data_IF_775618161526
#
_entry.id   IF_775618161526
#
_cell.length_a   1.000
_cell.length_b   1.000
_cell.length_c   1.000
_cell.angle_alpha   90.00
_cell.angle_beta   90.00
_cell.angle_gamma   90.00
#
_symmetry.space_group_name_H-M   'P 1'
#
loop_
_entity.id
_entity.type
_entity.pdbx_description
1 polymer ?
#
# COMPACT_ATOMS: atom_id res chain seq x y z
N UNK A 1 -9.74 4.72 19.05
CA UNK A 1 -9.70 5.57 17.82
C UNK A 1 -10.09 4.42 16.19
N UNK A 2 -11.27 4.95 15.95
CA UNK A 2 -11.78 3.76 15.22
C UNK A 2 -10.68 3.68 13.68
N UNK A 3 -10.91 2.93 13.33
CA UNK A 3 -10.40 2.40 11.35
C UNK A 3 -10.67 3.32 10.72
N UNK A 4 -11.94 3.57 10.59
CA UNK A 4 -12.28 4.79 9.64
C UNK A 4 -11.88 6.18 10.07
N UNK A 5 -11.61 6.46 11.40
CA UNK A 5 -11.15 7.76 11.63
C UNK A 5 -9.73 7.77 11.05
N UNK A 6 -9.29 6.94 10.87
CA UNK A 6 -7.93 6.71 11.07
C UNK A 6 -7.49 6.41 9.73
N UNK A 7 -8.10 5.83 9.03
CA UNK A 7 -8.47 5.36 7.15
C UNK A 7 -8.56 7.13 6.30
N UNK A 8 -9.47 8.18 7.28
CA UNK A 8 -9.97 9.30 6.91
C UNK A 8 -8.72 10.32 7.05
N UNK A 9 -8.19 10.14 7.88
CA UNK A 9 -6.65 10.72 8.00
C UNK A 9 -5.48 10.74 7.35
N UNK A 10 -5.30 9.09 7.17
CA UNK A 10 -4.48 8.89 6.50
C UNK A 10 -4.56 9.33 4.82
N UNK A 11 -5.75 8.91 4.47
CA UNK A 11 -6.34 10.15 2.66
C UNK A 11 -5.96 11.80 3.00
N UNK A 12 -6.56 12.02 4.09
CA UNK A 12 -6.29 14.02 4.38
C UNK A 12 -4.88 14.03 4.27
N UNK A 13 -3.86 13.17 4.89
CA UNK A 13 -2.91 13.39 4.94
C UNK A 13 -1.80 13.35 3.80
N UNK A 14 -2.36 12.46 2.45
CA UNK A 14 -1.91 12.21 1.22
C UNK A 14 -2.30 13.15 0.19
N UNK A 15 -3.55 13.56 0.51
CA UNK A 15 -4.15 14.41 -0.02
C UNK A 15 -3.52 15.91 -0.09
N UNK A 16 -3.13 16.28 1.31
CA UNK A 16 -2.01 17.31 1.55
C UNK A 16 -0.47 17.24 0.79
N UNK A 17 -0.22 16.10 1.07
CA UNK A 17 1.05 16.03 0.23
C UNK A 17 1.12 15.81 -1.47
N UNK A 18 0.04 15.88 -2.19
CA UNK A 18 -0.73 15.95 -3.53
C UNK A 18 -1.00 17.54 -3.26
N UNK A 19 -1.74 18.15 -2.82
CA UNK A 19 -1.73 19.92 -2.76
C UNK A 19 -0.15 20.76 -2.60
N UNK A 20 0.21 20.22 -1.92
CA UNK A 20 1.90 20.65 -1.32
C UNK A 20 2.54 20.19 -2.66
N UNK A 21 2.07 19.20 -3.88
CA UNK A 21 3.18 18.98 -4.49
C UNK A 21 4.07 18.32 -4.43
N UNK A 22 4.37 17.52 -3.22
CA UNK A 22 5.63 17.01 -2.92
C UNK A 22 5.41 15.63 -3.48
N UNK A 23 4.12 15.17 -3.53
CA UNK A 23 4.04 13.89 -4.68
C UNK A 23 3.14 14.07 -5.68
N UNK A 24 2.58 13.13 -6.60
CA UNK A 24 2.13 13.38 -7.52
C UNK A 24 1.08 11.93 -7.58
N UNK A 25 0.10 12.07 -9.13
CA UNK A 25 -0.86 11.00 -9.45
C UNK A 25 0.02 9.55 -9.29
N UNK A 26 1.17 9.23 -9.66
CA UNK A 26 2.01 8.14 -9.37
C UNK A 26 2.26 7.62 -8.46
N UNK A 27 1.54 8.69 -7.17
CA UNK A 27 1.92 7.64 -5.84
C UNK A 27 0.43 7.73 -5.30
N UNK A 28 -0.35 8.11 -5.95
CA UNK A 28 -1.84 7.77 -5.51
C UNK A 28 -2.05 6.27 -6.28
N UNK A 29 -1.32 5.99 -7.35
CA UNK A 29 -1.74 4.77 -8.02
C UNK A 29 -0.78 3.63 -6.79
N UNK A 30 -0.22 3.98 -6.44
CA UNK A 30 0.54 2.76 -5.41
C UNK A 30 -0.30 2.91 -4.18
N UNK A 31 -0.81 3.85 -3.75
CA UNK A 31 -2.00 4.00 -2.63
C UNK A 31 -2.95 3.33 -2.79
N UNK A 32 -3.50 3.52 -4.27
CA UNK A 32 -4.97 2.47 -4.58
C UNK A 32 -4.27 0.48 -4.72
N UNK A 33 -3.54 0.66 -5.18
CA UNK A 33 -3.03 -0.65 -5.08
C UNK A 33 -3.01 -1.60 -4.27
N UNK A 34 -2.62 -0.88 -3.21
CA UNK A 34 -2.98 -1.57 -1.63
C UNK A 34 -4.51 -1.99 -1.58
N UNK A 35 -5.11 -1.31 -1.49
CA UNK A 35 -6.69 -2.07 -1.93
C UNK A 35 -6.92 -3.34 -2.38
N UNK A 36 -6.25 -4.09 -2.87
CA UNK A 36 -5.85 -5.04 -3.49
C UNK A 36 -5.38 -6.11 -2.54
N UNK A 37 -5.97 -7.21 -2.29
CA UNK A 37 -5.59 -7.76 -0.96
C UNK A 37 -4.57 -8.30 -1.05
N UNK A 38 -3.62 -8.95 -2.46
CA UNK A 38 -2.32 -9.37 -2.07
C UNK A 38 -0.99 -7.98 -2.30
N UNK A 39 -1.55 -7.04 -2.44
CA UNK A 39 -0.78 -5.54 -2.64
C UNK A 39 -0.73 -4.50 -1.31
N UNK A 40 -0.87 -5.51 -0.35
CA UNK A 40 -1.16 -4.44 1.03
C UNK A 40 -0.23 -3.88 1.38
N UNK A 41 1.51 -4.08 1.45
CA UNK A 41 2.42 -3.83 1.39
C UNK A 41 3.25 -3.07 0.06
N UNK A 42 2.24 -3.14 -1.38
CA UNK A 42 3.36 -2.11 -2.01
C UNK A 42 3.35 -0.90 -2.21
N UNK A 43 2.67 -0.27 -1.11
CA UNK A 43 3.34 0.95 -0.79
C UNK A 43 4.63 1.17 -0.19
N UNK A 44 4.58 0.32 0.84
CA UNK A 44 5.52 0.29 1.91
C UNK A 44 6.60 -0.21 1.45
N UNK A 45 6.74 -1.43 0.73
CA UNK A 45 8.12 -1.78 -0.17
C UNK A 45 8.17 -0.90 -0.92
N UNK A 46 7.37 0.09 -1.91
CA UNK A 46 7.73 0.76 -2.73
C UNK A 46 8.94 2.49 -2.22
N UNK A 47 7.92 3.01 -1.09
CA UNK A 47 8.39 3.76 -0.55
C UNK A 47 10.19 3.45 0.21
N UNK A 48 9.61 1.89 0.57
CA UNK A 48 11.47 1.38 1.46
C UNK A 48 12.42 1.27 0.33
N UNK A 49 12.09 0.94 -0.87
CA UNK A 49 12.92 0.56 -1.68
C UNK A 49 13.64 1.69 -2.53
N UNK A 50 12.71 2.91 -2.52
CA UNK A 50 13.06 3.79 -3.01
C UNK A 50 13.40 5.00 -2.11
N UNK A 51 13.26 4.87 -0.82
CA UNK A 51 14.47 5.10 0.24
C UNK A 51 15.71 4.88 0.64
N UNK A 52 16.00 3.24 0.51
CA UNK A 52 17.29 2.79 0.24
C UNK A 52 18.28 3.03 -0.63
N UNK A 53 17.28 3.10 -2.63
CA UNK A 53 18.20 3.34 -2.97
C UNK A 53 18.53 5.29 -3.41
N UNK A 54 17.86 5.84 -2.80
CA UNK A 54 17.98 6.92 -3.10
C UNK A 54 18.91 7.52 -1.82
N UNK A 55 19.55 7.14 -0.80
CA UNK A 55 20.29 6.86 0.09
C UNK A 55 22.04 6.63 -0.53
N UNK A 56 21.72 5.54 -1.44
CA UNK A 56 22.89 4.93 -2.44
C UNK A 56 23.37 5.71 -3.18
N UNK A 57 22.29 6.16 -4.17
CA UNK A 57 22.60 7.39 -4.95
C UNK A 57 23.28 8.75 -4.24
N UNK A 58 22.89 9.29 -3.74
CA UNK A 58 23.42 10.53 -2.78
C UNK A 58 24.67 10.05 -2.44
N UNK A 59 24.75 9.03 -1.22
CA UNK A 59 26.39 8.73 -1.22
C UNK A 59 27.29 8.65 -2.27
N UNK A 60 26.91 8.15 -3.02
CA UNK A 60 27.78 7.57 -4.67
C UNK A 60 27.81 9.49 -5.03
N UNK A 61 27.36 10.20 -5.31
CA UNK A 61 27.04 11.56 -6.07
C UNK A 61 27.96 12.39 -5.31
N UNK A 62 28.00 12.26 -3.90
CA UNK A 62 28.47 13.29 -2.83
C UNK A 62 30.16 12.91 -2.98
N UNK A 63 30.44 11.43 -3.30
CA UNK A 63 31.92 11.12 -3.29
C UNK A 63 32.38 11.42 -4.68
N UNK A 64 31.55 11.88 -5.66
CA UNK A 64 32.02 11.97 -6.91
C UNK A 64 32.18 13.34 -6.86
N UNK A 65 31.63 14.09 -6.29
CA UNK A 65 31.54 15.69 -6.08
C UNK A 65 33.10 16.13 -4.91
N UNK A 66 33.62 15.08 -4.32
CA UNK A 66 34.29 15.27 -3.19
C UNK A 66 35.90 15.15 -3.93
N UNK A 67 35.98 14.77 -5.10
CA UNK A 67 37.20 14.00 -5.88
C UNK A 67 37.79 15.77 -6.56
N UNK A 68 38.69 15.37 -6.34
CA UNK A 68 40.18 16.55 -7.17
C UNK A 68 39.09 16.75 -8.75
N UNK A 69 39.18 15.91 -9.19
CA UNK A 69 38.90 15.79 -10.54
C UNK A 69 37.55 15.46 -10.47
N UNK A 70 36.72 15.71 -11.08
CA UNK A 70 35.27 15.31 -11.15
C UNK A 70 34.77 14.79 -12.02
N UNK A 71 34.37 13.41 -12.40
CA UNK A 71 33.56 12.92 -13.47
C UNK A 71 32.42 13.02 -13.42
N UNK A 72 32.19 14.46 -14.15
CA UNK A 72 30.68 14.54 -14.74
C UNK A 72 29.71 14.23 -14.73
N UNK A 73 29.89 13.21 -16.09
CA UNK A 73 29.26 12.42 -16.64
C UNK A 73 28.77 11.35 -15.44
N UNK A 74 29.62 10.58 -14.82
CA UNK A 74 29.35 9.44 -13.88
C UNK A 74 28.27 10.34 -12.67
N UNK A 75 28.77 11.67 -12.39
CA UNK A 75 27.47 12.02 -11.65
C UNK A 75 26.54 12.64 -12.45
N UNK A 76 26.15 12.71 -13.51
CA UNK A 76 25.23 12.81 -14.36
C UNK A 76 24.29 11.73 -14.15
N UNK A 77 24.83 10.23 -14.69
CA UNK A 77 24.16 8.93 -14.88
C UNK A 77 23.47 8.45 -13.57
N UNK A 78 24.68 9.14 -12.23
CA UNK A 78 23.43 8.55 -10.90
C UNK A 78 22.68 9.79 -10.28
N UNK A 79 22.40 10.68 -11.18
CA UNK A 79 21.72 11.98 -11.48
C UNK A 79 19.98 11.37 -11.75
N UNK A 80 20.51 11.06 -13.33
CA UNK A 80 19.44 10.70 -13.70
C UNK A 80 19.16 9.29 -13.00
N UNK A 81 19.34 8.56 -12.61
CA UNK A 81 19.10 7.15 -11.99
C UNK A 81 18.44 7.94 -10.69
N UNK A 82 18.62 8.58 -9.79
CA UNK A 82 17.27 9.36 -9.10
C UNK A 82 16.26 9.84 -9.06
N UNK A 83 16.46 10.65 -10.47
CA UNK A 83 15.32 11.19 -11.10
C UNK A 83 14.21 9.92 -11.36
N UNK A 84 15.11 8.92 -11.96
CA UNK A 84 13.70 7.68 -12.89
C UNK A 84 12.82 7.31 -11.51
N UNK A 85 14.19 7.13 -10.31
CA UNK A 85 13.70 6.46 -9.19
C UNK A 85 12.46 7.12 -8.56
N UNK A 86 12.45 8.74 -8.57
CA UNK A 86 11.76 9.49 -7.83
C UNK A 86 10.60 9.36 -9.21
N UNK A 87 10.39 9.36 -10.01
CA UNK A 87 9.21 9.46 -11.06
C UNK A 87 8.55 8.54 -10.85
N UNK A 88 9.30 7.37 -10.71
CA UNK A 88 8.11 6.05 -10.37
C UNK A 88 7.72 5.61 -9.13
N UNK A 89 8.25 6.59 -8.31
CA UNK A 89 7.19 6.33 -7.31
C UNK A 89 6.48 7.30 -6.94
N UNK A 90 6.62 9.07 -7.75
CA UNK A 90 5.52 9.61 -8.01
C UNK A 90 6.20 11.18 -6.59
N UNK A 91 7.57 10.96 -6.62
CA UNK A 91 8.04 11.94 -5.54
C UNK A 91 8.66 13.36 -6.36
N UNK A 92 7.18 14.07 -6.80
CA UNK A 92 7.63 15.13 -8.11
C UNK A 92 8.23 16.23 -7.58
N UNK A 93 8.93 16.69 -6.26
CA UNK A 93 9.53 17.81 -5.70
C UNK A 93 10.97 17.63 -5.83
N UNK A 94 11.10 15.85 -5.59
CA UNK A 94 12.57 15.50 -5.66
C UNK A 94 12.78 15.29 -6.96
N UNK A 95 11.87 15.04 -7.88
CA UNK A 95 12.33 14.82 -9.83
C UNK A 95 12.73 15.69 -9.96
N UNK A 96 12.12 17.20 -9.57
CA UNK A 96 12.90 18.62 -10.02
C UNK A 96 13.41 18.76 -9.19
N UNK A 97 14.29 18.84 -8.39
CA UNK A 97 15.80 19.09 -8.00
C UNK A 97 16.55 18.27 -8.56
N UNK A 98 16.32 16.87 -8.77
CA UNK A 98 17.20 15.51 -9.71
C UNK A 98 17.22 16.62 -11.10
N UNK A 99 16.63 17.22 -11.82
CA UNK A 99 16.63 17.69 -12.98
C UNK A 99 17.17 19.01 -12.96
N UNK A 100 17.25 20.13 -12.21
CA UNK A 100 18.31 21.10 -12.10
C UNK A 100 19.61 20.54 -11.77
N UNK A 101 19.80 19.37 -10.89
CA UNK A 101 21.75 18.24 -10.53
C UNK A 101 22.08 17.89 -11.73
N UNK A 102 20.84 17.57 -12.80
CA UNK A 102 21.31 17.09 -14.00
C UNK A 102 21.76 17.44 -14.59
N UNK A 103 20.95 18.84 -14.83
CA UNK A 103 21.48 19.94 -15.81
C UNK A 103 23.14 20.55 -15.22
N UNK A 104 23.32 21.00 -13.74
CA UNK A 104 24.49 21.23 -12.85
C UNK A 104 25.60 20.80 -13.80
N UNK A 105 25.74 19.45 -13.56
CA UNK A 105 26.50 18.16 -14.08
C UNK A 105 26.54 18.20 -15.64
N UNK A 106 25.77 18.28 -16.61
CA UNK A 106 26.00 18.23 -17.29
C UNK A 106 26.88 19.61 -18.20
N UNK A 107 26.97 21.18 -17.34
CA UNK A 107 27.18 21.78 -17.97
C UNK A 107 28.95 21.87 -17.29
N UNK A 108 29.04 20.54 -16.20
CA UNK A 108 30.26 20.67 -15.77
C UNK A 108 30.45 21.74 -14.49
N UNK A 109 29.91 22.24 -13.66
CA UNK A 109 29.32 23.16 -13.08
C UNK A 109 29.86 22.63 -11.58
N UNK A 110 30.65 22.61 -10.61
CA UNK A 110 30.76 21.79 -9.79
C UNK A 110 30.31 22.43 -8.67
N UNK A 111 30.07 23.79 -8.26
CA UNK A 111 29.62 24.71 -7.07
C UNK A 111 28.20 24.57 -7.33
N UNK A 112 27.35 24.89 -7.94
CA UNK A 112 26.22 24.54 -8.67
C UNK A 112 25.35 23.06 -8.80
N UNK A 113 26.14 21.85 -9.09
CA UNK A 113 26.31 20.24 -8.50
C UNK A 113 26.01 20.64 -7.27
N UNK A 114 26.75 21.06 -6.39
CA UNK A 114 27.18 20.93 -4.93
C UNK A 114 25.99 21.50 -4.33
N UNK A 115 25.71 22.34 -4.42
CA UNK A 115 24.48 23.64 -4.39
C UNK A 115 22.99 22.58 -4.76
N UNK A 116 22.43 22.13 -5.80
CA UNK A 116 21.27 21.07 -6.50
C UNK A 116 21.60 19.85 -5.26
N UNK A 117 22.82 19.28 -5.47
CA UNK A 117 23.05 18.29 -4.39
C UNK A 117 22.61 18.78 -2.74
N UNK A 118 22.99 19.82 -2.22
CA UNK A 118 22.31 20.17 -1.07
C UNK A 118 20.28 20.23 -1.14
N UNK A 119 20.24 21.04 -1.91
CA UNK A 119 18.44 20.79 -2.21
C UNK A 119 18.22 19.95 -2.46
N UNK A 120 18.42 18.94 -3.15
CA UNK A 120 17.96 17.90 -3.59
C UNK A 120 17.83 16.83 -2.25
N UNK A 121 18.75 16.71 -1.36
CA UNK A 121 19.16 15.92 -0.28
C UNK A 121 18.26 16.46 1.34
N UNK A 122 18.04 17.58 1.03
CA UNK A 122 17.17 18.25 1.80
C UNK A 122 15.25 18.38 1.41
N UNK A 123 14.95 18.28 0.34
CA UNK A 123 13.63 17.96 0.05
C UNK A 123 13.30 16.32 -0.17
N UNK A 124 14.50 15.47 -0.39
CA UNK A 124 14.20 14.13 0.03
C UNK A 124 14.18 14.03 1.26
N UNK A 125 14.84 14.46 2.18
CA UNK A 125 14.34 14.15 4.06
C UNK A 125 13.44 14.65 4.23
N UNK A 126 12.55 16.04 3.79
CA UNK A 126 11.61 16.42 4.12
C UNK A 126 10.25 15.14 3.29
N UNK A 127 10.53 14.89 2.42
CA UNK A 127 9.51 13.87 1.76
C UNK A 127 9.34 12.29 2.60
N UNK A 128 10.94 11.83 3.10
CA UNK A 128 11.17 10.63 3.79
C UNK A 128 10.29 10.94 4.83
N UNK A 129 10.40 11.64 5.93
CA UNK A 129 9.64 12.30 7.44
C UNK A 129 8.21 12.01 6.93
N UNK A 130 7.60 12.70 5.55
CA UNK A 130 6.35 12.04 5.18
C UNK A 130 5.94 10.54 5.11
N UNK A 131 6.86 10.18 4.62
CA UNK A 131 7.03 8.84 4.34
C UNK A 131 6.81 7.65 5.36
N UNK A 132 7.75 8.02 6.33
CA UNK A 132 8.09 7.25 7.44
C UNK A 132 6.43 7.58 8.50
N UNK A 133 6.18 8.34 8.53
CA UNK A 133 4.51 8.60 9.08
C UNK A 133 3.56 7.90 8.24
N UNK A 134 3.60 7.76 6.82
CA UNK A 134 2.49 6.90 6.02
C UNK A 134 2.94 5.33 6.47
N UNK A 135 4.51 4.98 6.59
CA UNK A 135 4.45 3.58 6.77
C UNK A 135 4.14 3.03 8.07
N UNK A 136 4.74 4.07 9.06
CA UNK A 136 3.98 3.83 10.32
C UNK A 136 2.70 3.62 10.78
N UNK A 137 1.65 4.58 9.79
CA UNK A 137 0.50 4.12 10.34
C UNK A 137 -0.26 3.47 9.12
N UNK A 138 0.23 2.69 7.99
CA UNK A 138 -0.05 1.84 7.31
C UNK A 138 0.58 0.38 7.56
N UNK A 139 1.59 -0.25 8.66
CA UNK A 139 2.34 -1.39 9.21
C UNK A 139 0.77 -1.23 10.44
N UNK A 140 0.70 -0.19 11.37
CA UNK A 140 -0.30 -0.76 12.11
C UNK A 140 -1.71 -1.05 11.51
N UNK A 141 -2.42 -0.75 10.66
CA UNK A 141 -3.27 -0.81 9.28
C UNK A 141 -3.23 -2.63 9.30
N UNK A 142 -1.67 -2.96 9.17
CA UNK A 142 -1.98 -3.74 8.38
C UNK A 142 -1.77 -5.19 9.70
N UNK A 143 -1.17 -5.02 10.84
CA UNK A 143 -1.50 -5.85 11.57
C UNK A 143 -2.43 -5.91 12.35
N UNK A 144 -3.87 -4.79 12.34
CA UNK A 144 -5.21 -4.54 13.07
C UNK A 144 -5.92 -5.46 11.87
N UNK A 145 -5.81 -4.75 10.62
CA UNK A 145 -6.24 -5.70 9.66
C UNK A 145 -6.23 -7.25 9.46
N UNK A 146 -5.32 -7.84 9.89
CA UNK A 146 -4.66 -8.90 10.22
C UNK A 146 -5.31 -9.69 11.33
N UNK A 147 -5.14 -9.21 12.13
CA UNK A 147 -6.03 -9.50 13.36
C UNK A 147 -7.47 -9.54 13.09
N UNK A 148 -8.01 -8.73 12.50
CA UNK A 148 -9.25 -8.76 12.29
C UNK A 148 -9.83 -9.38 11.10
N UNK A 149 -8.67 -9.74 10.36
CA UNK A 149 -8.95 -11.27 9.02
C UNK A 149 -9.01 -12.85 9.70
N UNK A 150 -7.73 -12.35 10.84
CA UNK A 150 -7.46 -14.15 11.65
C UNK A 150 -8.92 -13.89 12.64
N UNK A 151 -9.18 -12.74 13.56
CA UNK A 151 -11.02 -12.80 14.20
C UNK A 151 -11.87 -13.00 13.70
N UNK A 152 -11.89 -12.59 12.31
CA UNK A 152 -13.30 -12.35 11.37
C UNK A 152 -13.27 -14.29 10.84
N UNK A 153 -12.01 -14.56 10.41
CA UNK A 153 -11.82 -15.99 10.30
C UNK A 153 -12.14 -16.90 11.54
N UNK A 154 -11.78 -16.63 12.71
CA UNK A 154 -11.89 -17.30 13.96
C UNK A 154 -13.05 -17.25 14.55
N UNK A 155 -14.09 -16.09 14.23
CA UNK A 155 -15.27 -15.90 14.74
C UNK A 155 -16.14 -16.97 13.45
N UNK A 156 -15.61 -17.44 12.28
CA UNK A 156 -16.30 -17.75 11.34
C UNK A 156 -16.03 -19.36 11.49
N UNK A 157 -15.02 -19.69 12.18
CA UNK A 157 -14.48 -21.27 12.74
C UNK A 157 -15.43 -21.13 14.08
N UNK A 158 -15.28 -20.54 14.92
CA UNK A 158 -16.31 -20.61 16.09
C UNK A 158 -17.58 -20.52 15.97
N UNK A 159 -18.17 -20.07 14.73
CA UNK A 159 -19.38 -20.12 14.38
C UNK A 159 -20.47 -21.79 13.53
N UNK A 160 -18.87 -21.81 13.44
CA UNK A 160 -18.49 -23.40 12.63
C UNK A 160 -18.70 -24.60 13.61
N UNK A 161 -18.04 -24.09 14.58
CA UNK A 161 -17.63 -25.15 15.87
C UNK A 161 -19.13 -24.41 17.22
N UNK A 162 -19.29 -23.75 17.50
CA UNK A 162 -20.85 -23.12 17.92
C UNK A 162 -21.92 -23.73 17.09
N UNK A 163 -21.46 -23.64 16.03
CA UNK A 163 -22.71 -24.83 14.65
C UNK A 163 -22.33 -26.39 15.38
N UNK A 164 -22.81 -26.54 16.41
CA UNK A 164 -22.36 -28.03 16.84
C UNK A 164 -23.10 -29.15 15.73
N UNK A 165 -22.50 -29.87 15.59
CA UNK A 165 -22.50 -31.49 14.95
C UNK A 165 -24.12 -31.77 15.22
N UNK A 166 -24.88 -31.38 14.05
CA UNK A 166 -25.80 -32.61 14.35
C UNK A 166 -25.59 -33.66 13.62
N UNK A 167 -24.75 -34.66 14.34
CA UNK A 167 -24.66 -35.55 14.01
C UNK A 167 -26.17 -36.62 13.07
N UNK A 168 -25.91 -37.09 12.36
CA UNK A 168 -27.18 -37.94 10.91
C UNK A 168 -27.29 -36.97 10.69
N UNK A 169 -27.65 -37.51 9.00
CA UNK A 169 -27.66 -38.69 8.36
C UNK A 169 -27.50 -38.93 7.08
N UNK A 170 -25.67 -39.68 6.28
CA UNK A 170 -26.25 -40.00 5.15
C UNK A 170 -27.76 -41.02 4.86
N UNK A 171 -28.46 -41.22 3.32
CA UNK A 171 -29.82 -40.24 2.97
C UNK A 171 -31.22 -40.94 3.94
N UNK A 172 -31.89 -39.81 3.88
CA UNK A 172 -33.07 -40.29 3.93
C UNK A 172 -33.97 -39.23 4.10
N UNK A 173 -34.93 -38.32 4.18
CA UNK A 173 -36.10 -37.42 4.79
C UNK A 173 -35.38 -35.84 4.65
N UNK A 174 -35.98 -35.52 4.09
CA UNK A 174 -35.97 -33.91 4.29
C UNK A 174 -37.28 -33.41 5.18
N UNK A 175 -36.97 -32.78 6.06
CA UNK A 175 -37.94 -31.90 7.17
C UNK A 175 -37.53 -30.93 6.75
N UNK A 176 -38.04 -29.54 6.60
CA UNK A 176 -37.79 -28.32 6.98
C UNK A 176 -38.84 -27.57 7.69
N UNK A 177 -38.56 -27.11 8.89
CA UNK A 177 -39.30 -26.73 9.88
C UNK A 177 -38.79 -25.02 9.84
N UNK A 178 -40.38 -24.15 10.36
CA UNK A 178 -39.67 -23.14 10.27
C UNK A 178 -40.56 -22.38 11.46
N UNK A 179 -39.71 -21.57 11.93
CA UNK A 179 -40.77 -21.31 13.29
C UNK A 179 -41.52 -19.53 12.91
N UNK A 180 -42.22 -19.83 12.84
CA UNK A 180 -43.12 -18.55 13.35
C UNK A 180 -43.38 -17.74 14.50
N UNK A 181 -42.86 -16.67 15.09
CA UNK A 181 -42.70 -15.78 15.71
C UNK A 181 -43.72 -15.79 17.13
N UNK A 182 -44.46 -16.56 17.51
CA UNK A 182 -45.73 -16.77 18.31
C UNK A 182 -45.55 -18.51 19.27
N UNK A 183 -44.53 -18.89 18.93
CA UNK A 183 -43.98 -20.33 19.42
C UNK A 183 -44.56 -21.61 19.28
N UNK A 184 -45.62 -21.86 17.53
CA UNK A 184 -46.48 -23.06 17.75
C UNK A 184 -45.65 -23.08 16.56
N UNK A 185 -45.63 -24.83 16.34
CA UNK A 185 -45.15 -25.35 15.21
C UNK A 185 -46.30 -25.95 14.03
N UNK A 186 -45.91 -25.35 12.97
CA UNK A 186 -47.42 -25.98 11.93
C UNK A 186 -46.59 -27.10 11.06
N UNK A 187 -46.91 -28.20 11.44
CA UNK A 187 -46.58 -29.60 10.34
C UNK A 187 -46.86 -29.30 8.97
N UNK A 188 -46.10 -28.83 7.78
CA UNK A 188 -46.61 -28.87 6.49
C UNK A 188 -45.79 -30.21 5.62
N UNK A 189 -46.97 -31.13 5.24
CA UNK A 189 -46.66 -32.22 4.79
C UNK A 189 -47.17 -31.66 3.23
N UNK A 190 -46.21 -31.72 2.62
CA UNK A 190 -45.90 -31.64 0.92
C UNK A 190 -46.39 -32.72 1.08
N UNK A 191 -47.03 -33.79 0.01
CA UNK A 191 -47.05 -34.76 -0.74
C UNK A 191 -46.84 -34.74 -1.87
N UNK A 192 -45.45 -35.24 -1.93
CA UNK A 192 -45.42 -35.42 -3.79
C UNK A 192 -45.64 -36.87 -4.40
N UNK A 193 -47.06 -36.81 -4.63
CA UNK A 193 -47.61 -38.27 -5.47
C UNK A 193 -46.25 -38.34 -6.67
N UNK A 194 -45.81 -39.51 -7.03
CA UNK A 194 -45.00 -39.85 -7.94
C UNK A 194 -45.77 -39.94 -9.40
N UNK A 195 -44.37 -40.17 -9.99
CA UNK A 195 -45.05 -40.08 -11.70
C UNK A 195 -43.57 -39.81 -12.42
N UNK A 196 -43.01 -41.71 -12.56
CA UNK A 196 -41.78 -41.51 -14.10
C UNK A 196 -42.33 -41.19 -15.17
N UNK A 197 -41.46 -40.66 -15.98
CA UNK A 197 -41.36 -41.03 -17.73
C UNK A 197 -40.31 -40.35 -18.27
N UNK A 198 -39.42 -41.70 -18.87
CA UNK A 198 -38.51 -41.75 -19.99
C UNK A 198 -38.15 -40.22 -20.97
N UNK A 199 -36.62 -40.14 -21.03
CA UNK A 199 -36.32 -41.01 -22.57
C UNK A 199 -34.79 -41.34 -22.13
#
# INVERSE_FOLDING_TARGET
>A
MSIDALKFQTHNFIRSMLDDGLVNEQFVYHETARLHPLRRDALVRAVTTYCLSSKGLFSAITNQLEQQQVDFERVTDLARGLYARSSSIGAERVKHACAELIQASERKDKDNCSLSLYWTKNRFSCLRDKFETLVKVHQYHFSFGFRDGLNAMERSILDLENAQICLYCSPAVTRVSRENGAGNYIDISILNLGGTIAK
#
